data_IF_544747253860
#
_entry.id   IF_544747253860
#
_cell.length_a   1.000
_cell.length_b   1.000
_cell.length_c   1.000
_cell.angle_alpha   90.00
_cell.angle_beta   90.00
_cell.angle_gamma   90.00
#
_symmetry.space_group_name_H-M   'P 1'
#
loop_
_entity.id
_entity.type
_entity.pdbx_description
1 polymer ?
#
# COMPACT_ATOMS: atom_id res chain seq x y z
N UNK A 1 -5.59 6.46 9.39
CA UNK A 1 -5.17 7.08 8.09
C UNK A 1 -6.00 7.66 7.49
N UNK A 2 -6.75 6.86 7.07
CA UNK A 2 -7.70 7.43 6.26
C UNK A 2 -9.01 8.46 6.93
N UNK A 3 -9.14 8.70 8.23
CA UNK A 3 -10.15 9.29 8.92
C UNK A 3 -9.91 11.05 9.15
N UNK A 4 -8.54 11.16 9.24
CA UNK A 4 -8.02 12.47 8.83
C UNK A 4 -7.78 12.99 7.77
N UNK A 5 -8.26 12.58 6.50
CA UNK A 5 -8.21 13.37 5.47
C UNK A 5 -9.48 13.94 4.82
N UNK A 6 -10.46 13.48 5.50
CA UNK A 6 -11.68 13.93 4.94
C UNK A 6 -11.95 15.03 6.23
N UNK A 7 -12.31 16.53 6.24
CA UNK A 7 -12.69 17.55 6.74
C UNK A 7 -14.20 17.36 6.95
N UNK A 8 -14.09 17.48 8.52
CA UNK A 8 -15.03 16.79 9.48
C UNK A 8 -16.81 17.37 9.07
N UNK A 9 -16.69 18.86 8.24
CA UNK A 9 -17.71 19.88 7.91
C UNK A 9 -18.22 18.73 6.82
N UNK A 10 -17.75 18.30 6.21
CA UNK A 10 -18.48 17.57 4.77
C UNK A 10 -19.30 16.26 5.00
N UNK A 11 -20.53 16.26 5.74
CA UNK A 11 -21.26 15.13 5.97
C UNK A 11 -21.07 14.20 4.80
N UNK A 12 -21.02 12.84 5.17
CA UNK A 12 -20.83 11.28 4.16
C UNK A 12 -22.38 12.13 3.22
N UNK A 13 -23.84 12.33 3.90
CA UNK A 13 -25.01 12.75 3.40
C UNK A 13 -25.07 13.56 2.14
N UNK A 14 -24.21 14.82 2.55
CA UNK A 14 -24.00 15.98 1.33
C UNK A 14 -23.46 15.45 -0.11
N UNK A 15 -21.87 14.30 0.35
CA UNK A 15 -21.53 14.14 -0.83
C UNK A 15 -21.99 13.01 -1.23
N UNK A 16 -22.73 12.23 -1.08
CA UNK A 16 -24.08 11.35 -1.44
C UNK A 16 -24.86 11.58 -2.36
N UNK A 17 -25.56 12.79 -2.45
CA UNK A 17 -26.23 12.94 -2.89
C UNK A 17 -25.85 14.57 -3.97
N UNK A 18 -24.46 15.06 -3.60
CA UNK A 18 -23.80 15.75 -4.76
C UNK A 18 -23.41 14.53 -5.52
N UNK A 19 -22.51 13.73 -5.28
CA UNK A 19 -22.45 12.49 -6.11
C UNK A 19 -23.38 12.06 -7.29
N UNK A 20 -24.79 11.50 -6.37
CA UNK A 20 -25.67 11.10 -6.99
C UNK A 20 -26.47 12.15 -8.10
N UNK A 21 -26.61 13.26 -7.76
CA UNK A 21 -27.03 14.28 -8.97
C UNK A 21 -25.88 14.34 -9.97
N UNK A 22 -24.44 14.45 -9.27
CA UNK A 22 -23.70 14.24 -10.77
C UNK A 22 -23.84 13.28 -12.10
N UNK A 23 -24.03 11.98 -11.23
CA UNK A 23 -24.41 11.08 -11.85
C UNK A 23 -25.86 10.79 -12.77
N UNK A 24 -26.29 11.34 -12.29
CA UNK A 24 -27.50 11.47 -12.84
C UNK A 24 -27.44 12.57 -14.31
N UNK A 25 -27.35 13.53 -13.76
CA UNK A 25 -26.79 14.80 -15.17
C UNK A 25 -25.98 14.59 -15.88
N UNK A 26 -24.63 13.57 -15.45
CA UNK A 26 -24.37 12.81 -16.69
C UNK A 26 -24.86 11.94 -17.31
N UNK A 27 -25.14 10.80 -16.80
CA UNK A 27 -26.31 9.96 -17.67
C UNK A 27 -27.19 10.32 -18.35
N UNK A 28 -27.90 11.62 -17.73
CA UNK A 28 -29.24 12.14 -18.69
C UNK A 28 -28.66 13.24 -19.99
N UNK A 29 -27.47 13.51 -19.53
CA UNK A 29 -26.94 14.51 -21.02
C UNK A 29 -26.22 13.78 -21.94
N UNK A 30 -25.26 12.22 -21.54
CA UNK A 30 -25.28 11.30 -22.96
C UNK A 30 -26.32 10.47 -23.22
N UNK A 31 -27.61 10.53 -23.03
CA UNK A 31 -28.67 9.95 -23.33
C UNK A 31 -29.69 10.37 -24.17
N UNK A 32 -29.56 12.08 -23.81
CA UNK A 32 -29.53 13.56 -24.39
C UNK A 32 -29.16 13.52 -25.79
N UNK A 33 -27.76 13.04 -25.93
CA UNK A 33 -27.07 13.29 -27.38
C UNK A 33 -27.06 12.29 -28.10
N UNK A 34 -27.33 10.84 -27.45
CA UNK A 34 -27.43 10.01 -28.68
C UNK A 34 -28.95 9.76 -28.81
N UNK A 35 -29.85 9.79 -27.99
CA UNK A 35 -30.89 10.00 -28.70
C UNK A 35 -31.46 11.42 -29.65
N UNK A 36 -30.52 12.78 -29.80
CA UNK A 36 -30.71 13.50 -30.71
C UNK A 36 -30.29 13.28 -31.82
N UNK A 37 -28.91 12.40 -31.75
CA UNK A 37 -28.27 11.48 -33.02
C UNK A 37 -29.24 10.03 -33.58
N UNK A 38 -30.16 9.80 -32.75
CA UNK A 38 -31.20 9.25 -33.71
C UNK A 38 -32.75 9.33 -33.62
N UNK A 39 -32.93 10.55 -33.55
CA UNK A 39 -34.38 11.07 -34.05
C UNK A 39 -35.29 9.63 -32.87
N UNK A 40 -34.85 9.17 -32.02
CA UNK A 40 -35.78 8.47 -31.34
C UNK A 40 -37.39 9.01 -29.89
N UNK A 41 -38.01 8.26 -30.20
CA UNK A 41 -39.27 8.27 -28.70
C UNK A 41 -38.77 8.55 -27.49
N UNK A 42 -39.15 8.79 -26.66
CA UNK A 42 -39.35 9.19 -25.23
C UNK A 42 -38.25 8.09 -24.23
N UNK A 43 -39.40 6.15 -24.73
CA UNK A 43 -38.66 5.56 -23.92
C UNK A 43 -37.55 4.73 -24.36
N UNK A 44 -36.84 5.69 -25.51
CA UNK A 44 -35.70 5.10 -25.68
C UNK A 44 -34.74 5.59 -25.15
N UNK A 45 -35.19 6.94 -24.54
CA UNK A 45 -34.21 7.55 -23.96
C UNK A 45 -33.79 7.20 -22.76
N UNK A 46 -34.84 6.59 -22.19
CA UNK A 46 -34.85 6.16 -20.35
C UNK A 46 -33.94 4.84 -20.56
N UNK A 47 -34.31 4.05 -21.93
CA UNK A 47 -33.22 3.14 -22.01
C UNK A 47 -31.69 3.31 -22.19
N UNK A 48 -31.36 4.00 -23.20
CA UNK A 48 -30.10 5.29 -23.13
C UNK A 48 -29.37 5.50 -21.72
N UNK A 49 -30.59 6.11 -21.09
CA UNK A 49 -30.12 6.62 -19.89
C UNK A 49 -29.79 5.69 -19.25
N UNK A 50 -30.46 4.50 -19.22
CA UNK A 50 -29.69 3.73 -18.03
C UNK A 50 -28.63 3.00 -18.85
N UNK A 51 -28.51 2.44 -20.11
CA UNK A 51 -27.22 1.86 -20.82
C UNK A 51 -25.80 3.05 -20.41
N UNK A 52 -26.23 4.42 -20.98
CA UNK A 52 -24.82 5.35 -20.19
C UNK A 52 -24.36 5.26 -18.98
N UNK A 53 -25.45 5.04 -17.74
CA UNK A 53 -25.19 5.22 -16.32
C UNK A 53 -23.78 4.76 -16.00
N UNK A 54 -23.16 3.68 -16.41
CA UNK A 54 -21.53 3.21 -16.05
C UNK A 54 -20.65 4.31 -16.42
N UNK A 55 -20.87 5.21 -17.56
CA UNK A 55 -20.37 6.31 -18.63
C UNK A 55 -20.32 7.34 -17.73
N UNK A 56 -21.76 7.61 -17.20
CA UNK A 56 -22.18 8.78 -16.09
C UNK A 56 -21.11 8.64 -15.03
N UNK A 57 -20.88 7.94 -14.43
CA UNK A 57 -20.84 7.48 -13.13
C UNK A 57 -19.07 7.94 -12.96
N UNK A 58 -18.48 7.36 -14.22
CA UNK A 58 -16.65 7.37 -14.67
C UNK A 58 -16.84 8.70 -14.54
N UNK A 59 -17.24 9.45 -15.06
CA UNK A 59 -17.46 11.03 -15.78
C UNK A 59 -17.54 11.98 -14.28
N UNK A 60 -18.77 11.57 -13.50
CA UNK A 60 -18.88 12.46 -12.36
C UNK A 60 -17.52 11.54 -11.18
N UNK A 61 -17.44 10.65 -11.03
CA UNK A 61 -15.92 10.40 -10.53
C UNK A 61 -15.04 11.54 -10.69
N UNK A 62 -14.89 11.53 -12.12
CA UNK A 62 -13.43 12.19 -12.49
C UNK A 62 -13.63 13.65 -11.49
N UNK A 63 -14.89 14.01 -12.29
CA UNK A 63 -15.07 15.65 -12.10
C UNK A 63 -15.25 15.72 -10.59
N UNK A 64 -16.01 14.81 -9.33
CA UNK A 64 -15.64 14.74 -8.24
C UNK A 64 -14.37 14.74 -7.74
N UNK A 65 -13.24 13.96 -7.90
CA UNK A 65 -11.89 13.83 -7.44
C UNK A 65 -11.15 15.23 -7.81
N UNK A 66 -11.71 15.52 -9.48
CA UNK A 66 -10.78 16.93 -9.87
C UNK A 66 -11.35 18.08 -8.85
N UNK A 67 -12.74 18.13 -8.57
CA UNK A 67 -12.95 19.23 -7.73
C UNK A 67 -12.51 18.98 -6.32
N UNK A 68 -12.62 18.28 -5.66
CA UNK A 68 -12.21 17.79 -4.66
C UNK A 68 -10.49 18.35 -3.87
N UNK A 69 -9.59 18.22 -5.13
CA UNK A 69 -7.97 18.14 -5.21
C UNK A 69 -8.15 19.59 -5.13
N UNK A 70 -8.82 20.46 -6.02
CA UNK A 70 -9.10 21.84 -5.74
C UNK A 70 -9.41 22.32 -4.97
N UNK A 71 -10.61 22.25 -4.00
CA UNK A 71 -11.08 22.64 -2.95
C UNK A 71 -10.67 22.55 -1.44
N UNK A 72 -10.59 20.72 -1.53
CA UNK A 72 -9.49 20.35 -0.29
C UNK A 72 -8.27 20.58 -0.60
N UNK A 73 -7.96 22.25 0.77
CA UNK A 73 -6.38 22.78 0.95
C UNK A 73 -6.46 21.51 1.83
N UNK A 74 -4.92 20.17 0.92
CA UNK A 74 -4.60 19.18 2.19
C UNK A 74 -3.91 19.70 3.09
N UNK A 75 -3.68 19.80 3.83
CA UNK A 75 -2.89 19.76 4.96
C UNK A 75 -2.12 18.91 5.06
N UNK A 76 -0.13 19.39 4.17
CA UNK A 76 0.40 17.79 4.30
C UNK A 76 0.68 18.05 5.60
N UNK A 77 0.97 16.53 6.32
CA UNK A 77 1.52 15.94 7.20
C UNK A 77 2.63 16.66 7.55
N UNK A 78 2.43 17.31 8.88
CA UNK A 78 3.81 18.06 9.44
C UNK A 78 4.65 17.05 8.94
N UNK A 79 6.19 17.17 8.72
CA UNK A 79 7.59 16.48 8.04
C UNK A 79 8.62 17.34 8.76
N UNK A 80 9.07 16.56 9.44
CA UNK A 80 10.19 17.17 9.77
C UNK A 80 11.22 17.11 8.83
N UNK A 81 11.35 18.67 8.27
CA UNK A 81 12.38 18.97 7.31
C UNK A 81 13.86 19.26 7.91
N UNK A 82 14.56 18.62 8.16
CA UNK A 82 15.87 17.76 8.64
C UNK A 82 16.79 17.58 7.06
N UNK A 83 17.52 18.64 7.23
CA UNK A 83 18.41 17.86 5.92
C UNK A 83 19.55 16.95 6.55
N UNK A 84 19.80 16.42 7.86
CA UNK A 84 20.01 15.27 8.39
C UNK A 84 19.20 14.62 9.30
N UNK A 85 19.47 13.48 9.75
CA UNK A 85 18.53 12.73 11.09
C UNK A 85 19.33 13.13 11.80
N UNK A 86 18.66 13.70 12.64
CA UNK A 86 19.77 14.12 14.34
C UNK A 86 20.10 13.03 15.12
N UNK A 87 21.11 13.07 15.89
CA UNK A 87 21.77 12.17 16.58
C UNK A 87 20.88 11.27 17.15
N UNK A 88 19.29 11.90 17.89
CA UNK A 88 18.40 11.53 19.04
C UNK A 88 17.61 10.81 17.64
N UNK A 89 17.47 10.85 16.57
CA UNK A 89 16.35 10.88 15.47
C UNK A 89 16.84 9.63 14.72
N UNK A 90 17.15 8.12 15.52
CA UNK A 90 17.22 7.04 15.02
C UNK A 90 16.23 6.41 13.88
N UNK A 91 16.28 5.78 12.64
CA UNK A 91 15.24 5.07 12.19
C UNK A 91 15.81 3.93 11.71
N UNK A 92 15.15 2.56 12.03
CA UNK A 92 15.08 1.55 11.49
C UNK A 92 14.16 1.42 10.22
N UNK A 93 14.87 0.79 9.49
CA UNK A 93 13.98 0.28 8.18
C UNK A 93 13.62 -1.34 7.54
N UNK A 94 12.64 -1.34 8.15
CA UNK A 94 12.49 -2.97 8.20
C UNK A 94 11.51 -3.41 7.25
N UNK A 95 12.17 -4.65 6.72
CA UNK A 95 11.40 -5.17 5.34
C UNK A 95 11.23 -6.56 5.86
N UNK A 96 9.33 -6.51 5.82
CA UNK A 96 9.27 -8.00 6.34
C UNK A 96 9.08 -8.86 5.03
N UNK A 97 9.83 -9.75 5.23
CA UNK A 97 10.08 -11.46 4.09
C UNK A 97 9.09 -12.63 4.45
N UNK A 98 8.92 -12.93 3.64
CA UNK A 98 8.15 -14.83 4.20
C UNK A 98 9.70 -15.26 3.38
N UNK A 99 10.60 -15.96 4.32
CA UNK A 99 11.78 -16.34 4.33
C UNK A 99 11.60 -17.56 3.70
N UNK A 100 11.39 -18.19 2.47
CA UNK A 100 10.77 -19.81 2.04
C UNK A 100 12.40 -20.43 1.20
N UNK A 101 13.22 -19.56 1.00
CA UNK A 101 14.34 -20.04 0.36
C UNK A 101 15.56 -19.67 0.63
N UNK A 102 16.59 -19.41 -0.30
CA UNK A 102 17.96 -18.66 -0.08
C UNK A 102 17.58 -17.65 -1.24
N UNK A 103 17.31 -17.73 -2.31
CA UNK A 103 17.19 -16.50 -3.24
C UNK A 103 16.31 -15.60 -3.18
N UNK A 104 14.85 -15.64 -2.14
CA UNK A 104 14.35 -15.09 -1.37
C UNK A 104 14.62 -14.26 -0.44
N UNK A 105 15.75 -14.70 0.28
CA UNK A 105 16.63 -14.14 1.19
C UNK A 105 18.20 -12.76 0.15
N UNK A 106 17.95 -13.21 -0.89
CA UNK A 106 19.12 -12.62 -1.17
C UNK A 106 18.49 -11.89 -2.04
N UNK A 107 17.32 -11.37 -3.06
CA UNK A 107 16.81 -10.65 -3.37
C UNK A 107 16.31 -8.86 -2.23
N UNK A 108 15.86 -10.20 -0.89
CA UNK A 108 16.16 -8.84 -0.02
C UNK A 108 17.38 -8.13 0.67
N UNK A 109 18.27 -8.49 0.65
CA UNK A 109 19.17 -8.23 0.72
C UNK A 109 20.05 -7.60 0.13
N UNK A 110 20.14 -7.59 -1.82
CA UNK A 110 19.81 -6.72 -2.72
C UNK A 110 19.11 -5.17 -2.71
N UNK A 111 18.02 -5.57 -2.09
CA UNK A 111 17.25 -4.37 -1.99
C UNK A 111 17.42 -3.74 -0.50
N UNK A 112 18.05 -4.74 0.44
CA UNK A 112 18.85 -3.51 1.37
C UNK A 112 19.90 -2.96 1.50
N UNK A 113 20.30 -3.18 0.46
CA UNK A 113 21.93 -2.94 -0.30
C UNK A 113 21.88 -1.55 -0.77
N UNK A 114 21.14 -1.66 -1.72
CA UNK A 114 20.38 -0.63 -2.40
C UNK A 114 19.82 0.55 -1.29
N UNK A 115 18.92 0.12 -0.49
CA UNK A 115 18.48 1.55 0.13
C UNK A 115 19.64 1.74 1.11
N UNK A 116 20.53 1.07 1.74
CA UNK A 116 22.23 1.59 2.23
C UNK A 116 22.72 2.58 1.50
N UNK A 117 22.75 2.42 0.27
CA UNK A 117 23.68 3.07 -0.70
C UNK A 117 23.11 4.08 -0.91
N UNK A 118 21.67 4.52 -0.73
CA UNK A 118 20.79 5.57 -0.93
C UNK A 118 20.62 6.59 0.26
N UNK A 119 20.88 6.27 1.01
CA UNK A 119 20.74 6.59 2.35
C UNK A 119 21.76 6.23 3.37
N UNK A 120 22.92 7.25 2.94
CA UNK A 120 24.57 7.03 3.32
C UNK A 120 24.39 7.41 5.17
N UNK A 121 23.05 8.09 6.06
CA UNK A 121 23.45 8.33 7.27
C UNK A 121 23.42 7.10 8.08
N UNK A 122 24.41 7.44 8.69
CA UNK A 122 24.96 6.35 10.24
C UNK A 122 23.51 6.06 11.06
N UNK A 123 22.72 7.02 11.12
CA UNK A 123 21.23 7.22 11.81
C UNK A 123 20.25 5.70 11.26
N UNK A 124 20.32 5.81 10.13
CA UNK A 124 19.31 4.59 9.82
C UNK A 124 19.91 3.07 9.86
N UNK A 125 19.51 2.56 10.08
CA UNK A 125 19.94 1.30 10.22
C UNK A 125 18.66 0.07 9.19
N UNK A 126 19.17 -0.89 8.67
CA UNK A 126 18.52 -1.88 7.80
C UNK A 126 18.10 -2.92 8.56
N UNK A 127 16.68 -3.53 8.50
CA UNK A 127 16.19 -5.06 9.08
C UNK A 127 15.52 -5.52 7.99
N UNK A 128 16.37 -6.72 7.87
CA UNK A 128 15.04 -8.04 7.50
C UNK A 128 14.73 -8.44 8.61
N UNK A 129 13.36 -8.62 8.60
CA UNK A 129 12.12 -8.78 9.38
C UNK A 129 11.20 -10.02 8.65
N UNK A 130 12.40 -11.58 9.04
CA UNK A 130 11.67 -12.70 8.32
C UNK A 130 11.38 -13.68 9.11
N UNK A 131 10.14 -13.80 8.30
CA UNK A 131 9.38 -14.51 8.56
C UNK A 131 9.12 -16.12 8.22
N UNK A 132 9.47 -17.55 8.91
CA UNK A 132 9.34 -18.39 8.17
C UNK A 132 7.94 -19.41 7.11
N UNK A 133 8.02 -19.66 6.27
CA UNK A 133 7.15 -20.21 5.39
C UNK A 133 6.27 -21.15 6.63
N UNK A 134 5.38 -21.33 6.59
CA UNK A 134 3.95 -22.58 7.11
C UNK A 134 4.84 -23.90 7.24
N UNK A 135 4.44 -24.61 8.18
CA UNK A 135 4.83 -25.78 8.44
C UNK A 135 3.97 -26.59 9.38
N UNK A 136 3.76 -28.23 9.36
CA UNK A 136 3.05 -29.00 10.47
C UNK A 136 3.64 -28.88 11.54
N UNK A 137 5.11 -28.56 11.73
CA UNK A 137 5.75 -28.18 13.11
C UNK A 137 6.31 -27.08 13.48
N UNK A 138 6.73 -26.49 14.65
CA UNK A 138 7.21 -25.44 14.69
C UNK A 138 8.81 -25.48 14.11
N UNK A 139 9.36 -26.11 13.94
CA UNK A 139 10.78 -26.59 13.34
C UNK A 139 10.73 -27.86 12.12
N UNK A 140 11.45 -27.12 11.31
CA UNK A 140 11.90 -27.64 10.20
C UNK A 140 13.40 -27.98 9.76
N UNK A 141 13.98 -28.63 9.87
CA UNK A 141 15.57 -29.40 9.82
C UNK A 141 15.97 -28.27 8.76
N UNK A 142 15.55 -28.05 7.48
CA UNK A 142 15.93 -26.58 7.07
C UNK A 142 16.27 -25.50 7.36
N UNK A 143 15.21 -25.15 8.27
CA UNK A 143 15.16 -23.89 8.87
C UNK A 143 16.57 -23.01 9.21
N UNK A 144 17.32 -24.33 9.99
CA UNK A 144 18.56 -23.87 10.55
C UNK A 144 19.51 -23.01 9.33
N UNK A 145 19.84 -24.36 8.44
CA UNK A 145 20.66 -24.07 7.73
C UNK A 145 20.26 -22.83 6.53
N UNK A 146 19.12 -22.32 6.32
CA UNK A 146 18.49 -20.66 5.52
C UNK A 146 18.52 -19.59 6.72
N UNK A 147 18.62 -20.11 8.29
CA UNK A 147 18.88 -18.72 9.13
C UNK A 147 20.58 -19.04 9.00
N UNK A 148 21.16 -19.80 8.86
CA UNK A 148 22.51 -19.51 8.95
C UNK A 148 23.15 -18.65 7.44
N UNK A 149 22.53 -19.27 6.69
CA UNK A 149 22.46 -18.58 5.46
C UNK A 149 22.07 -16.91 5.24
N UNK A 150 20.92 -16.85 6.15
CA UNK A 150 20.51 -14.86 5.57
C UNK A 150 21.48 -14.68 6.70
N UNK A 151 22.28 -14.68 8.28
CA UNK A 151 23.08 -14.32 9.04
C UNK A 151 24.67 -14.13 8.34
N UNK A 152 24.79 -15.13 7.84
CA UNK A 152 26.55 -15.05 7.28
C UNK A 152 26.21 -13.70 5.69
N UNK A 153 25.10 -13.57 4.89
CA UNK A 153 24.67 -12.43 4.02
C UNK A 153 24.53 -10.95 5.33
N UNK A 154 23.92 -10.79 6.29
CA UNK A 154 23.65 -9.98 7.06
C UNK A 154 25.07 -9.40 8.02
N UNK A 155 25.91 -10.31 8.08
CA UNK A 155 27.34 -10.04 8.73
C UNK A 155 28.55 -9.76 7.38
N UNK A 156 28.19 -10.35 6.10
CA UNK A 156 28.72 -9.80 5.05
C UNK A 156 28.67 -8.36 4.78
N UNK A 157 27.73 -7.78 4.75
CA UNK A 157 27.06 -6.23 4.57
C UNK A 157 27.36 -5.45 5.91
N UNK A 158 27.45 -5.98 6.97
CA UNK A 158 28.11 -5.69 7.78
C UNK A 158 29.40 -5.27 7.97
N UNK A 159 30.46 -5.99 7.73
CA UNK A 159 31.15 -5.59 7.33
C UNK A 159 32.00 -4.90 6.27
N UNK A 160 31.33 -4.77 5.24
CA UNK A 160 31.39 -3.79 4.17
C UNK A 160 30.77 -2.14 4.23
N UNK A 161 29.91 -1.81 5.61
CA UNK A 161 29.04 -1.28 5.26
C UNK A 161 28.98 -1.03 7.03
N UNK A 162 29.44 -1.33 7.67
CA UNK A 162 29.19 -0.95 9.19
C UNK A 162 28.24 -1.60 9.70
N UNK A 163 27.83 -1.46 10.99
CA UNK A 163 27.15 -2.17 12.21
C UNK A 163 25.65 -1.72 11.66
N UNK A 164 24.84 -1.38 10.39
CA UNK A 164 23.85 -1.40 9.99
C UNK A 164 22.49 -1.99 9.39
N UNK A 165 23.10 -3.76 9.35
CA UNK A 165 22.19 -4.75 9.02
C UNK A 165 21.81 -5.37 10.06
N UNK A 166 20.67 -5.79 10.87
CA UNK A 166 19.94 -6.95 11.47
C UNK A 166 18.92 -7.65 10.50
N UNK A 167 19.04 -8.68 10.76
CA UNK A 167 18.24 -10.05 10.87
C UNK A 167 17.59 -9.57 12.25
N UNK A 168 16.50 -10.33 11.94
CA UNK A 168 15.36 -10.32 12.94
C UNK A 168 14.22 -11.59 12.59
N UNK A 169 14.39 -12.67 12.83
CA UNK A 169 13.16 -13.75 12.88
C UNK A 169 12.34 -14.11 14.08
N UNK A 170 11.12 -14.07 13.76
CA UNK A 170 9.86 -14.18 14.23
C UNK A 170 9.62 -16.25 14.29
N UNK A 171 9.55 -16.63 15.25
CA UNK A 171 9.18 -18.08 15.95
C UNK A 171 7.83 -18.53 15.11
N UNK A 172 7.88 -19.19 14.62
CA UNK A 172 6.36 -20.09 14.07
C UNK A 172 5.79 -20.37 15.35
N UNK A 173 4.33 -19.74 15.52
CA UNK A 173 3.53 -20.13 16.18
C UNK A 173 2.50 -20.90 15.99
N UNK A 174 1.13 -21.74 16.40
CA UNK A 174 0.76 -22.84 16.30
C UNK A 174 -0.55 -22.03 15.94
N UNK A 175 -1.39 -21.77 14.66
CA UNK A 175 -2.41 -21.41 14.63
C UNK A 175 -3.51 -22.26 14.41
N UNK A 176 -4.12 -22.25 15.48
CA UNK A 176 -5.41 -22.63 16.04
C UNK A 176 -6.48 -23.13 14.69
N UNK A 177 -7.07 -21.85 14.18
CA UNK A 177 -8.14 -21.95 12.93
C UNK A 177 -7.43 -23.11 11.74
N UNK A 178 -6.12 -22.86 11.66
CA UNK A 178 -5.40 -23.59 10.28
C UNK A 178 -4.61 -24.71 10.49
N UNK A 179 -4.59 -24.83 11.76
CA UNK A 179 -4.26 -26.27 12.38
C UNK A 179 -2.02 -26.02 11.85
N UNK A 180 -1.99 -24.95 11.61
CA UNK A 180 -0.75 -25.05 10.89
C UNK A 180 0.31 -24.18 11.90
N UNK A 181 1.67 -23.99 11.90
CA UNK A 181 2.43 -23.39 12.72
C UNK A 181 2.74 -22.14 11.68
N UNK A 182 2.69 -20.98 11.60
CA UNK A 182 3.42 -20.15 10.78
C UNK A 182 3.83 -19.00 11.71
N UNK A 183 4.60 -17.74 11.04
CA UNK A 183 5.61 -16.97 11.83
C UNK A 183 5.03 -15.41 11.97
N UNK A 184 3.46 -15.15 10.95
CA UNK A 184 3.12 -13.83 11.04
C UNK A 184 1.69 -13.76 11.77
N UNK A 185 1.68 -14.84 13.12
CA UNK A 185 0.33 -15.05 13.83
C UNK A 185 0.87 -14.16 15.30
#
# INVERSE_FOLDING_TARGET
IGRYLIAPNYGRRQFAWFFTLAVLFFSFCAAGVCAAAWGKPLPAWMIAALVCMPAGYRTAVFFCEKLYARLLRVHAPLCLAHKEIPACGRALVCVPILLCDKAAADEVFERLEKFALRNPQRQIRFCMLADLAQAKSERKAEDDALLRYAQSKTDALNRKYGARFLLLVRRRTFCAPDKIFMGWE
#
